data_IF_586946044007
#
_entry.id   IF_586946044007
#
_cell.length_a   1.000
_cell.length_b   1.000
_cell.length_c   1.000
_cell.angle_alpha   90.00
_cell.angle_beta   90.00
_cell.angle_gamma   90.00
#
_symmetry.space_group_name_H-M   'P 1'
#
loop_
_entity.id
_entity.type
_entity.pdbx_description
1 polymer ?
#
# COMPACT_ATOMS: atom_id res chain seq x y z
N UNK A 1 -0.18 -12.34 13.89
CA UNK A 1 -0.18 -11.35 14.34
C UNK A 1 -1.31 -10.88 14.05
N UNK A 2 -1.64 -9.87 15.55
CA UNK A 2 -2.71 -9.37 15.42
C UNK A 2 -3.07 -7.84 15.81
N UNK A 3 -3.47 -7.04 15.62
CA UNK A 3 -3.61 -6.00 15.83
C UNK A 3 -4.74 -5.15 16.14
N UNK A 4 -4.80 -4.40 17.31
CA UNK A 4 -5.43 -3.06 17.79
C UNK A 4 -5.41 -1.26 16.69
N UNK A 5 -6.33 -1.41 16.41
CA UNK A 5 -6.62 0.01 15.75
C UNK A 5 -8.23 1.02 16.50
N UNK A 6 -7.66 2.03 16.36
CA UNK A 6 -8.68 2.85 16.58
C UNK A 6 -9.15 3.88 15.51
N UNK A 7 -10.25 4.26 15.16
CA UNK A 7 -10.36 4.52 14.53
C UNK A 7 -11.99 5.57 14.34
N UNK A 8 -12.61 6.59 13.59
CA UNK A 8 -13.35 7.68 13.69
C UNK A 8 -12.82 8.46 14.75
N UNK A 9 -11.90 8.76 15.13
CA UNK A 9 -11.05 9.70 15.98
C UNK A 9 -12.23 11.26 16.34
N UNK A 10 -12.83 11.75 17.01
CA UNK A 10 -13.54 12.89 17.33
C UNK A 10 -12.62 14.41 17.27
N UNK A 11 -12.47 15.47 17.07
CA UNK A 11 -11.78 16.76 16.58
C UNK A 11 -11.32 17.21 18.13
N UNK A 12 -11.92 16.83 18.90
CA UNK A 12 -11.00 16.80 20.43
C UNK A 12 -10.63 15.89 20.83
N UNK A 13 -10.49 15.13 20.23
CA UNK A 13 -9.20 13.24 20.13
C UNK A 13 -8.34 14.26 21.48
N UNK A 14 -7.58 15.23 21.41
CA UNK A 14 -6.77 15.25 22.64
C UNK A 14 -6.91 15.20 24.17
N UNK A 15 -8.41 14.95 24.27
CA UNK A 15 -9.32 14.78 25.79
C UNK A 15 -8.67 13.46 25.84
N UNK A 16 -9.00 12.84 24.89
CA UNK A 16 -8.95 10.95 25.17
C UNK A 16 -7.23 11.05 25.80
N UNK A 17 -6.69 11.45 25.49
CA UNK A 17 -5.23 10.71 25.78
C UNK A 17 -4.74 10.28 27.05
N UNK A 18 -5.64 10.38 27.71
CA UNK A 18 -5.51 10.02 29.27
C UNK A 18 -5.77 8.66 29.01
N UNK A 19 -7.06 8.76 28.54
CA UNK A 19 -7.63 7.23 28.61
C UNK A 19 -6.63 6.34 27.27
N UNK A 20 -6.20 6.78 26.54
CA UNK A 20 -5.39 5.72 25.14
C UNK A 20 -4.20 5.49 26.29
N UNK A 21 -3.29 6.20 27.13
CA UNK A 21 -2.38 6.19 27.95
C UNK A 21 -2.78 4.89 28.88
N UNK A 22 -4.12 4.90 29.56
CA UNK A 22 -4.83 3.54 30.23
C UNK A 22 -4.27 2.56 29.81
N UNK A 23 -5.43 2.72 28.57
CA UNK A 23 -6.07 1.81 27.29
C UNK A 23 -4.54 0.72 26.95
N UNK A 24 -3.68 1.51 26.65
CA UNK A 24 -1.94 0.75 26.22
C UNK A 24 -0.97 0.54 27.56
N UNK A 25 -1.36 0.94 28.62
CA UNK A 25 0.16 1.06 29.49
C UNK A 25 1.34 1.62 28.86
N UNK A 26 0.94 3.21 28.31
CA UNK A 26 1.81 3.87 27.52
C UNK A 26 1.42 5.45 28.67
N UNK A 27 2.58 5.79 28.51
CA UNK A 27 3.00 7.17 28.91
C UNK A 27 2.09 7.83 28.41
N UNK A 28 1.69 9.40 28.92
CA UNK A 28 0.62 10.50 28.48
C UNK A 28 1.50 11.20 27.05
N UNK A 29 2.79 11.00 27.54
CA UNK A 29 3.14 12.09 26.16
C UNK A 29 3.23 11.06 24.95
N UNK A 30 3.39 9.44 24.87
CA UNK A 30 3.00 8.72 23.63
C UNK A 30 1.77 9.10 23.39
N UNK A 31 1.19 8.87 24.09
CA UNK A 31 -0.97 9.14 23.73
C UNK A 31 -0.73 10.34 23.03
N UNK A 32 -0.11 11.06 23.50
CA UNK A 32 -0.39 12.44 23.17
C UNK A 32 0.22 12.51 21.42
N UNK A 33 1.22 12.10 21.64
CA UNK A 33 2.12 12.13 20.17
C UNK A 33 1.43 11.25 19.10
N UNK A 34 0.78 10.39 19.38
CA UNK A 34 -0.32 9.45 18.47
C UNK A 34 -1.59 9.93 18.31
N UNK A 35 -2.08 10.85 18.87
CA UNK A 35 -3.46 11.42 18.70
C UNK A 35 -3.39 13.11 17.75
N UNK A 36 -2.10 13.55 17.66
CA UNK A 36 -1.66 15.10 16.88
C UNK A 36 -1.67 14.53 15.83
N UNK A 37 -2.38 13.71 15.18
CA UNK A 37 -2.69 13.23 13.85
C UNK A 37 -3.75 13.90 13.06
N UNK A 38 -3.83 14.68 11.94
CA UNK A 38 -5.20 15.47 11.58
C UNK A 38 -6.27 14.30 11.03
N UNK A 39 -5.94 13.39 10.79
CA UNK A 39 -6.62 12.34 10.20
C UNK A 39 -7.64 11.53 11.24
N UNK A 40 -8.63 11.37 10.74
CA UNK A 40 -9.61 10.42 11.77
C UNK A 40 -9.69 9.12 12.17
N UNK A 41 -8.19 8.75 11.48
CA UNK A 41 -8.04 7.00 12.29
C UNK A 41 -8.03 6.49 10.14
N UNK A 42 -7.94 4.93 10.61
CA UNK A 42 -7.59 4.54 11.56
C UNK A 42 -6.07 4.44 11.66
N UNK A 43 -6.30 4.59 12.93
CA UNK A 43 -4.26 4.83 13.77
C UNK A 43 -4.09 3.22 14.52
N UNK A 44 -3.10 2.56 14.18
CA UNK A 44 -2.78 1.11 14.71
C UNK A 44 -1.55 1.57 16.11
N UNK A 45 -2.32 1.39 17.05
CA UNK A 45 -1.77 1.37 18.77
C UNK A 45 -1.55 0.14 19.23
N UNK A 46 -1.49 -0.80 18.79
CA UNK A 46 -1.22 -1.87 19.42
C UNK A 46 -0.84 -3.50 18.51
N UNK A 47 0.24 -4.44 18.88
CA UNK A 47 0.66 -5.61 17.82
C UNK A 47 1.06 -6.53 18.77
N UNK A 48 0.31 -7.97 18.53
CA UNK A 48 0.89 -8.49 19.26
C UNK A 48 1.11 -10.17 18.52
N UNK A 49 1.69 -10.96 19.13
CA UNK A 49 1.42 -12.51 18.69
C UNK A 49 0.17 -12.89 19.22
N UNK A 50 -0.50 -12.83 20.46
CA UNK A 50 -1.52 -13.14 21.18
C UNK A 50 -2.71 -12.42 20.71
N UNK A 51 -3.77 -12.94 20.03
CA UNK A 51 -4.82 -12.41 19.69
C UNK A 51 -5.89 -11.50 21.04
N UNK A 52 -5.41 -12.80 22.57
CA UNK A 52 -6.22 -12.09 23.48
C UNK A 52 -5.78 -11.14 23.69
N UNK A 53 -4.63 -11.01 23.78
CA UNK A 53 -3.70 -9.49 24.14
C UNK A 53 -3.99 -8.08 23.85
N UNK A 54 -4.48 -8.50 21.91
CA UNK A 54 -5.42 -7.15 21.51
C UNK A 54 -6.55 -7.08 21.81
N UNK A 55 -7.50 -8.64 21.86
CA UNK A 55 -8.79 -7.87 21.74
C UNK A 55 -9.55 -7.52 23.60
N UNK A 56 -8.39 -7.80 24.54
CA UNK A 56 -8.36 -6.97 26.32
C UNK A 56 -7.78 -5.53 25.86
N UNK A 57 -7.07 -4.90 24.76
CA UNK A 57 -6.73 -3.39 24.45
C UNK A 57 -8.20 -3.06 23.82
N UNK A 58 -8.92 -3.83 22.70
CA UNK A 58 -9.79 -2.92 22.04
C UNK A 58 -11.09 -2.76 23.17
N UNK A 59 -11.01 -3.76 23.99
CA UNK A 59 -12.39 -3.70 25.10
C UNK A 59 -11.96 -2.70 25.95
N UNK A 60 -10.71 -2.41 26.50
CA UNK A 60 -10.69 -1.49 27.11
C UNK A 60 -10.18 0.16 26.04
N UNK A 61 -9.78 0.23 25.01
CA UNK A 61 -10.09 1.69 24.11
C UNK A 61 -11.84 1.36 24.47
N UNK A 62 -12.98 0.70 23.97
CA UNK A 62 -13.99 0.34 23.66
C UNK A 62 -14.49 1.17 24.92
N UNK A 63 -14.41 0.69 26.41
CA UNK A 63 -14.79 1.28 27.67
C UNK A 63 -14.02 2.12 27.63
N UNK A 64 -13.48 3.14 27.10
CA UNK A 64 -12.84 3.92 27.03
C UNK A 64 -13.51 5.38 25.92
N UNK A 65 -14.00 4.89 25.59
CA UNK A 65 -14.75 5.93 24.46
C UNK A 65 -14.28 5.99 22.59
N UNK A 66 -13.30 5.28 22.70
CA UNK A 66 -13.08 5.02 21.71
C UNK A 66 -13.46 3.90 20.34
N UNK A 67 -13.93 4.13 19.02
CA UNK A 67 -13.68 3.35 17.86
C UNK A 67 -12.95 2.50 17.73
N UNK A 68 -12.87 1.68 18.20
CA UNK A 68 -11.65 0.52 17.75
C UNK A 68 -12.18 -1.30 17.79
N UNK A 69 -10.99 -1.35 16.68
CA UNK A 69 -11.51 -3.11 15.87
C UNK A 69 -9.84 -3.60 15.84
N UNK A 70 -10.18 -4.73 16.48
CA UNK A 70 -9.05 -5.89 15.89
C UNK A 70 -9.41 -6.30 14.26
N UNK A 71 -7.92 -6.56 14.12
CA UNK A 71 -7.60 -6.58 12.63
C UNK A 71 -7.01 -8.04 12.47
N UNK A 72 -7.10 -9.22 12.44
CA UNK A 72 -6.44 -10.34 12.98
C UNK A 72 -5.74 -11.01 11.73
N UNK A 73 -4.23 -11.95 11.90
CA UNK A 73 -3.90 -12.36 10.66
C UNK A 73 -4.46 -12.90 9.48
N UNK A 74 -5.88 -13.22 9.45
CA UNK A 74 -6.27 -14.07 8.11
C UNK A 74 -7.03 -12.78 7.57
N UNK A 75 -7.19 -11.91 8.47
CA UNK A 75 -7.86 -10.44 7.67
C UNK A 75 -6.91 -9.76 6.78
N UNK A 76 -5.84 -9.79 7.57
CA UNK A 76 -4.29 -9.10 6.46
C UNK A 76 -4.70 -9.83 5.19
N UNK A 77 -4.55 -8.99 3.95
CA UNK A 77 -4.77 -9.75 2.76
C UNK A 77 -3.54 -10.64 2.45
N UNK A 78 -3.72 -11.69 2.09
CA UNK A 78 -2.93 -12.92 1.58
C UNK A 78 -2.42 -12.72 -0.16
N UNK A 79 -1.92 -12.95 -0.20
CA UNK A 79 -1.50 -13.32 -1.95
C UNK A 79 -2.72 -14.40 -2.37
N UNK A 80 -3.46 -15.07 -1.60
CA UNK A 80 -4.10 -16.51 -1.77
C UNK A 80 -5.85 -15.72 -2.17
N UNK A 81 -6.13 -14.63 -1.92
CA UNK A 81 -7.08 -13.76 -1.78
C UNK A 81 -7.53 -12.99 -2.31
N UNK A 82 -6.09 -12.20 -3.30
CA UNK A 82 -6.04 -11.38 -4.47
C UNK A 82 -6.31 -12.00 -5.81
N UNK A 83 -6.81 -10.93 -6.84
CA UNK A 83 -6.61 -11.39 -7.94
C UNK A 83 -5.91 -10.54 -9.02
N UNK A 84 -4.88 -10.57 -9.30
CA UNK A 84 -3.85 -9.71 -9.76
C UNK A 84 -3.96 -9.48 -11.38
N UNK A 85 -4.87 -8.15 -11.69
CA UNK A 85 -5.21 -7.64 -13.11
C UNK A 85 -4.11 -7.33 -13.60
N UNK A 86 -3.78 -8.11 -14.95
CA UNK A 86 -3.09 -7.83 -16.13
C UNK A 86 -3.55 -7.41 -17.25
N UNK A 87 -4.89 -7.38 -17.53
CA UNK A 87 -6.01 -6.74 -18.40
C UNK A 87 -7.14 -6.73 -18.18
N UNK A 88 -7.65 -5.51 -18.66
CA UNK A 88 -9.19 -4.78 -18.43
C UNK A 88 -9.78 -4.80 -19.23
N UNK A 89 -11.50 -5.11 -19.68
CA UNK A 89 -12.04 -4.20 -20.49
C UNK A 89 -13.45 -3.40 -19.80
N UNK A 90 -13.64 -2.40 -20.02
CA UNK A 90 -14.71 -1.59 -19.68
C UNK A 90 -15.76 -1.58 -20.20
N UNK A 91 -16.79 -2.60 -20.27
CA UNK A 91 -18.24 -3.10 -20.71
C UNK A 91 -19.51 -1.64 -19.99
N UNK A 92 -20.75 -2.32 -20.51
CA UNK A 92 -21.46 -1.22 -20.55
C UNK A 92 -21.90 -1.46 -18.98
N UNK A 93 -22.12 -2.72 -18.81
CA UNK A 93 -22.83 -2.89 -16.98
C UNK A 93 -21.17 -3.76 -16.14
N UNK A 94 -20.28 -4.08 -16.85
CA UNK A 94 -19.61 -4.81 -15.82
C UNK A 94 -18.02 -4.31 -16.37
N UNK A 95 -17.15 -4.57 -15.25
CA UNK A 95 -15.67 -4.46 -15.17
C UNK A 95 -15.13 -5.88 -15.48
N UNK A 96 -14.86 -6.32 -17.00
CA UNK A 96 -14.50 -7.40 -17.16
C UNK A 96 -12.33 -7.45 -17.14
N UNK A 97 -11.94 -8.17 -15.84
CA UNK A 97 -10.47 -8.14 -16.01
C UNK A 97 -10.23 -9.78 -16.19
N UNK A 98 -8.74 -9.70 -16.42
CA UNK A 98 -7.90 -11.11 -16.66
C UNK A 98 -6.29 -10.70 -15.82
N UNK A 99 -6.21 -12.12 -14.87
CA UNK A 99 -5.04 -12.29 -14.62
C UNK A 99 -4.12 -12.75 -15.63
N UNK A 100 -2.34 -12.25 -15.03
CA UNK A 100 -0.83 -13.00 -15.61
C UNK A 100 -1.42 -14.29 -16.29
N UNK A 101 -2.37 -15.36 -15.53
CA UNK A 101 -2.40 -17.07 -15.76
C UNK A 101 -3.57 -17.21 -16.69
N UNK A 102 -4.03 -16.04 -17.16
CA UNK A 102 -5.30 -15.96 -18.13
C UNK A 102 -6.69 -16.03 -17.04
N UNK A 103 -6.89 -16.40 -16.25
CA UNK A 103 -7.97 -16.72 -15.56
C UNK A 103 -8.70 -15.20 -15.77
N UNK A 104 -10.51 -15.24 -15.85
CA UNK A 104 -11.00 -13.76 -16.65
C UNK A 104 -11.65 -13.59 -15.60
N UNK A 105 -12.35 -12.97 -15.11
CA UNK A 105 -13.56 -12.52 -13.91
C UNK A 105 -14.48 -11.16 -14.21
N UNK A 106 -15.94 -11.26 -14.54
CA UNK A 106 -16.45 -10.33 -14.89
C UNK A 106 -17.15 -9.36 -13.21
N UNK A 107 -17.11 -8.73 -13.06
CA UNK A 107 -17.75 -7.39 -11.98
C UNK A 107 -18.54 -6.33 -12.16
N UNK A 108 -19.94 -6.70 -11.95
CA UNK A 108 -20.92 -5.64 -12.15
C UNK A 108 -20.25 -4.66 -11.30
N UNK A 109 -20.52 -3.27 -11.92
CA UNK A 109 -19.77 -2.37 -11.53
C UNK A 109 -21.12 -1.71 -9.97
N UNK A 110 -22.39 -2.04 -10.20
CA UNK A 110 -23.43 -1.76 -8.94
C UNK A 110 -22.25 -2.84 -7.80
N UNK A 111 -22.05 -3.76 -8.24
CA UNK A 111 -21.48 -4.52 -7.32
C UNK A 111 -20.01 -4.22 -6.25
N UNK A 112 -19.67 -3.35 -6.63
CA UNK A 112 -18.24 -2.52 -6.63
C UNK A 112 -18.72 -1.44 -5.00
N UNK A 113 -18.14 -1.77 -4.46
CA UNK A 113 -18.50 -1.08 -2.76
C UNK A 113 -17.54 -0.19 -2.36
N UNK A 114 -15.84 -0.62 -2.64
CA UNK A 114 -14.82 0.02 -2.19
C UNK A 114 -13.81 0.11 -3.26
N UNK A 115 -13.18 1.21 -3.36
CA UNK A 115 -11.92 1.46 -4.20
C UNK A 115 -10.98 2.63 -3.52
N UNK A 116 -9.96 1.99 -3.06
CA UNK A 116 -8.46 1.89 -2.36
C UNK A 116 -7.37 2.57 -3.11
N UNK A 117 -6.94 3.74 -2.97
CA UNK A 117 -5.67 3.92 -3.76
C UNK A 117 -4.72 4.55 -3.34
N UNK A 118 -3.52 3.85 -3.77
CA UNK A 118 -2.17 3.83 -2.94
C UNK A 118 -0.92 3.70 -3.95
N UNK A 119 0.35 3.85 -3.10
CA UNK A 119 1.55 4.23 -3.84
C UNK A 119 2.35 2.72 -3.34
N UNK A 120 3.09 1.83 -3.54
CA UNK A 120 3.86 0.95 -3.09
C UNK A 120 4.90 1.49 -3.52
N UNK A 121 6.42 0.55 -2.89
CA UNK A 121 7.62 1.02 -3.51
C UNK A 121 7.48 -0.17 -4.09
N UNK A 122 7.89 -0.35 -5.25
CA UNK A 122 7.88 -1.78 -6.34
C UNK A 122 9.87 -1.66 -5.57
N UNK A 123 10.06 -3.02 -4.95
CA UNK A 123 11.43 -3.16 -4.94
C UNK A 123 11.65 -3.95 -6.40
N UNK A 124 12.85 -2.71 -7.18
CA UNK A 124 13.36 -3.33 -8.35
C UNK A 124 15.19 -3.82 -8.11
N UNK A 125 15.20 -4.67 -8.02
CA UNK A 125 16.79 -5.02 -7.76
C UNK A 125 17.02 -5.14 -9.07
N UNK A 126 17.57 -4.28 -9.48
CA UNK A 126 18.15 -3.79 -11.06
C UNK A 126 19.50 -3.97 -10.69
N UNK A 127 20.30 -5.30 -11.27
CA UNK A 127 21.65 -5.32 -11.04
C UNK A 127 22.46 -4.68 -11.83
N UNK A 128 22.70 -3.93 -11.68
CA UNK A 128 23.57 -2.53 -13.11
C UNK A 128 25.14 -3.29 -12.69
N UNK A 129 25.75 -3.60 -13.70
CA UNK A 129 26.93 -4.23 -13.59
C UNK A 129 27.79 -2.90 -14.24
N UNK A 130 28.04 -1.74 -13.11
CA UNK A 130 29.04 -0.44 -14.20
C UNK A 130 30.50 -1.20 -14.14
N UNK A 131 31.02 -0.74 -15.45
CA UNK A 131 32.11 -1.47 -16.30
C UNK A 131 32.58 0.46 -15.90
N UNK A 132 33.44 0.59 -14.81
CA UNK A 132 34.27 1.14 -14.51
C UNK A 132 35.95 0.98 -15.24
N UNK A 133 36.22 1.82 -16.22
CA UNK A 133 37.48 1.63 -16.40
C UNK A 133 38.77 2.87 -15.80
N UNK A 134 39.64 2.13 -15.10
CA UNK A 134 40.77 2.33 -14.43
C UNK A 134 41.89 2.26 -15.10
N UNK A 135 42.23 3.68 -15.74
CA UNK A 135 43.66 4.25 -16.45
C UNK A 135 45.21 4.03 -14.96
N UNK A 136 45.43 3.04 -15.52
CA UNK A 136 46.89 3.20 -14.48
C UNK A 136 47.86 4.14 -14.62
N UNK A 137 48.09 4.85 -14.77
CA UNK A 137 48.96 6.03 -15.39
C UNK A 137 50.67 5.43 -14.75
N UNK A 138 50.98 4.37 -14.07
CA UNK A 138 52.25 4.02 -13.34
C UNK A 138 52.51 2.85 -13.89
N UNK A 139 51.70 2.27 -14.43
CA UNK A 139 52.33 1.30 -15.23
C UNK A 139 52.48 1.09 -16.56
N UNK A 140 52.30 2.08 -17.22
CA UNK A 140 52.71 2.49 -18.68
C UNK A 140 53.95 3.05 -18.82
N UNK A 141 54.68 3.47 -18.04
CA UNK A 141 56.32 3.48 -18.39
C UNK A 141 57.08 2.40 -18.08
N UNK A 142 56.72 1.22 -17.51
CA UNK A 142 57.57 0.01 -17.49
C UNK A 142 57.28 -0.89 -18.62
N UNK A 143 56.72 -0.12 -19.34
CA UNK A 143 56.06 -1.63 -20.42
C UNK A 143 56.35 -1.28 -21.65
N UNK A 144 57.38 -0.42 -22.38
CA UNK A 144 57.31 0.32 -23.42
C UNK A 144 56.10 0.14 -24.26
N UNK A 145 54.96 0.69 -23.85
CA UNK A 145 54.34 1.17 -24.80
C UNK A 145 52.62 0.24 -24.96
N UNK A 146 52.59 -1.23 -24.23
CA UNK A 146 52.05 -2.08 -23.57
C UNK A 146 50.64 -1.77 -22.77
N UNK A 147 49.42 -0.87 -23.02
CA UNK A 147 49.00 -0.37 -21.96
C UNK A 147 47.99 -1.73 -21.61
N UNK A 148 48.21 -2.95 -20.50
CA UNK A 148 47.27 -3.74 -19.66
C UNK A 148 46.04 -2.81 -19.04
N UNK A 149 44.90 -2.37 -19.63
CA UNK A 149 43.83 -1.65 -19.04
C UNK A 149 43.29 -3.19 -18.14
N UNK A 150 43.41 -3.06 -16.55
CA UNK A 150 42.08 -3.83 -15.87
C UNK A 150 40.86 -3.70 -15.92
N UNK A 151 40.31 -4.12 -16.24
CA UNK A 151 38.38 -4.10 -15.79
C UNK A 151 38.20 -4.47 -14.99
N UNK A 152 37.37 -3.52 -14.11
CA UNK A 152 36.85 -4.23 -12.79
C UNK A 152 35.48 -4.26 -13.04
N UNK A 153 35.10 -5.01 -12.88
CA UNK A 153 33.70 -5.26 -12.94
C UNK A 153 33.02 -5.21 -11.35
N UNK A 154 32.28 -3.77 -11.01
CA UNK A 154 31.87 -3.43 -9.52
C UNK A 154 30.19 -3.84 -9.66
N UNK A 155 29.52 -4.66 -9.25
CA UNK A 155 28.51 -5.00 -9.34
C UNK A 155 28.25 -4.14 -7.76
N UNK A 156 27.41 -2.91 -8.63
CA UNK A 156 26.78 -1.81 -7.66
C UNK A 156 25.26 -2.42 -7.88
N UNK A 157 24.52 -2.93 -6.79
CA UNK A 157 23.77 -3.15 -6.72
C UNK A 157 22.47 -1.50 -6.48
N UNK A 158 22.00 -1.27 -7.45
CA UNK A 158 21.53 0.41 -7.35
C UNK A 158 19.74 0.08 -7.30
N UNK A 159 19.33 -0.23 -5.38
CA UNK A 159 18.34 -0.12 -5.19
C UNK A 159 17.23 1.11 -6.05
N UNK A 160 16.82 0.99 -6.79
CA UNK A 160 16.37 2.41 -7.27
C UNK A 160 14.87 2.28 -6.56
N UNK A 161 14.60 3.00 -5.63
CA UNK A 161 12.82 3.09 -5.07
C UNK A 161 12.11 3.28 -6.28
N UNK A 162 11.73 2.81 -6.93
CA UNK A 162 10.38 2.96 -7.87
C UNK A 162 9.25 3.17 -7.14
N UNK A 163 8.16 4.25 -6.91
CA UNK A 163 6.87 4.30 -6.37
C UNK A 163 6.39 4.17 -7.82
N UNK A 164 5.14 2.80 -7.55
CA UNK A 164 4.62 2.34 -8.28
C UNK A 164 2.89 3.00 -7.81
N UNK A 165 2.17 2.83 -8.61
CA UNK A 165 0.83 3.13 -8.11
C UNK A 165 -0.37 2.24 -7.98
N UNK A 166 -0.78 1.92 -7.19
CA UNK A 166 -1.96 0.52 -7.23
C UNK A 166 -3.89 0.96 -7.12
N UNK A 167 -4.44 0.80 -7.08
CA UNK A 167 -5.70 0.50 -6.88
C UNK A 167 -6.62 -1.12 -6.05
N UNK A 168 -6.80 -1.03 -4.91
CA UNK A 168 -7.82 -2.13 -4.79
C UNK A 168 -9.40 -1.97 -4.86
N UNK A 169 -9.72 -2.55 -5.62
CA UNK A 169 -11.44 -2.73 -5.82
C UNK A 169 -11.93 -3.73 -5.24
N UNK A 170 -12.77 -3.65 -4.42
CA UNK A 170 -13.77 -4.78 -3.36
C UNK A 170 -15.08 -4.74 -4.09
N UNK A 171 -15.42 -6.08 -3.91
CA UNK A 171 -17.19 -6.10 -4.72
C UNK A 171 -17.57 -7.44 -3.66
N UNK A 172 -18.61 -6.94 -2.70
CA UNK A 172 -18.95 -7.86 -1.56
C UNK A 172 -17.86 -8.92 -0.96
N UNK A 173 -18.01 -10.27 -1.00
CA UNK A 173 -16.98 -11.21 -0.33
C UNK A 173 -16.58 -12.23 -1.33
N UNK A 174 -16.52 -11.31 -2.71
CA UNK A 174 -15.37 -11.96 -3.51
C UNK A 174 -13.96 -11.45 -3.50
N UNK A 175 -12.65 -11.77 -4.38
CA UNK A 175 -11.62 -11.69 -4.19
C UNK A 175 -11.35 -10.44 -4.50
N UNK A 176 -10.33 -9.67 -3.92
CA UNK A 176 -9.71 -8.19 -4.01
C UNK A 176 -9.36 -8.20 -5.75
N UNK A 177 -9.58 -7.64 -6.03
CA UNK A 177 -9.05 -7.19 -7.37
C UNK A 177 -7.89 -6.09 -7.25
N UNK A 178 -6.31 -6.48 -7.83
CA UNK A 178 -5.63 -5.44 -7.28
C UNK A 178 -5.10 -5.51 -9.08
N UNK A 179 -5.20 -3.65 -8.93
CA UNK A 179 -4.48 -3.06 -9.83
C UNK A 179 -3.36 -2.48 -9.98
N UNK A 180 -1.97 -2.92 -10.43
CA UNK A 180 -0.84 -2.12 -10.76
C UNK A 180 -0.26 -1.34 -11.66
N UNK A 181 -0.19 -0.15 -11.19
CA UNK A 181 0.66 0.71 -12.75
C UNK A 181 1.00 -0.08 -13.93
N UNK A 182 2.18 -0.76 -13.22
CA UNK A 182 3.14 -1.24 -14.21
C UNK A 182 2.86 -2.66 -14.97
N UNK A 183 1.83 -3.07 -14.13
CA UNK A 183 1.84 -4.50 -14.24
C UNK A 183 0.50 -4.47 -15.45
N UNK A 184 -0.53 -3.61 -15.43
CA UNK A 184 -1.57 -3.13 -16.40
C UNK A 184 -0.84 -3.26 -17.83
N UNK A 185 -1.89 -3.65 -18.55
CA UNK A 185 -1.88 -3.83 -20.61
C UNK A 185 -3.34 -2.76 -20.86
N UNK A 186 -2.99 -1.63 -21.06
CA UNK A 186 -4.17 -0.29 -21.90
C UNK A 186 -4.60 -0.64 -22.94
N UNK A 187 -4.29 -1.68 -23.60
CA UNK A 187 -4.65 -1.76 -25.11
C UNK A 187 -6.26 -1.85 -25.50
N UNK A 188 -7.12 -2.30 -24.19
CA UNK A 188 -8.42 -1.99 -24.79
C UNK A 188 -8.90 -0.42 -23.98
N UNK A 189 -8.26 0.12 -23.80
CA UNK A 189 -8.65 2.23 -24.08
C UNK A 189 -8.68 2.71 -25.48
N UNK A 190 -8.17 1.83 -26.18
CA UNK A 190 -8.57 2.09 -27.79
C UNK A 190 -7.96 3.63 -27.93
N UNK A 191 -8.89 4.50 -28.57
CA UNK A 191 -8.51 5.97 -28.64
C UNK A 191 -8.83 6.44 -27.69
N UNK A 192 -9.16 5.80 -26.27
CA UNK A 192 -8.87 6.73 -24.77
C UNK A 192 -8.01 6.89 -24.31
N UNK A 193 -6.67 6.18 -24.80
CA UNK A 193 -5.44 5.60 -24.65
C UNK A 193 -4.26 6.94 -24.52
N UNK A 194 -3.89 7.38 -23.76
CA UNK A 194 -3.08 8.68 -23.34
C UNK A 194 -1.30 7.95 -23.14
N UNK A 195 -0.77 9.25 -23.82
CA UNK A 195 0.61 9.13 -23.85
C UNK A 195 1.46 8.33 -22.74
N UNK A 196 1.16 8.19 -21.56
CA UNK A 196 1.61 7.68 -20.39
C UNK A 196 1.10 6.69 -19.32
N UNK A 197 1.64 5.92 -19.15
CA UNK A 197 1.79 4.75 -17.97
C UNK A 197 0.73 5.38 -17.00
N UNK A 198 0.89 6.33 -16.85
CA UNK A 198 0.81 7.36 -15.75
C UNK A 198 -0.82 7.84 -15.67
N UNK A 199 -0.68 8.27 -17.07
CA UNK A 199 -2.00 9.07 -17.35
C UNK A 199 -3.27 7.96 -17.60
N UNK A 200 -2.80 6.49 -18.24
CA UNK A 200 -3.49 5.56 -18.71
C UNK A 200 -4.02 4.88 -17.33
N UNK A 201 -3.65 4.77 -16.12
CA UNK A 201 -3.97 4.44 -14.68
C UNK A 201 -4.75 5.85 -14.01
N UNK A 202 -4.15 6.63 -14.41
CA UNK A 202 -5.17 7.93 -13.99
C UNK A 202 -6.51 8.00 -14.54
N UNK A 203 -6.59 7.46 -16.02
CA UNK A 203 -7.72 7.66 -16.81
C UNK A 203 -8.75 6.64 -16.52
N UNK A 204 -8.25 5.06 -15.95
CA UNK A 204 -8.88 4.20 -15.94
C UNK A 204 -9.76 4.34 -14.27
N UNK A 205 -8.78 4.54 -13.09
CA UNK A 205 -9.44 5.04 -12.28
C UNK A 205 -10.51 6.01 -11.54
N UNK A 206 -10.64 7.18 -13.07
CA UNK A 206 -11.57 8.07 -13.11
C UNK A 206 -12.69 7.78 -13.96
N UNK A 207 -12.76 6.62 -15.08
CA UNK A 207 -13.69 6.24 -15.02
C UNK A 207 -14.26 5.54 -14.64
N UNK A 208 -13.38 4.65 -13.75
CA UNK A 208 -14.26 3.39 -12.92
C UNK A 208 -15.26 4.54 -11.93
N UNK A 209 -14.54 5.47 -11.37
CA UNK A 209 -15.48 6.29 -10.81
C UNK A 209 -16.84 7.19 -10.66
N UNK A 210 -16.09 7.50 -12.39
CA UNK A 210 -17.51 8.50 -12.67
C UNK A 210 -18.87 7.15 -13.33
N UNK A 211 -18.28 6.17 -13.42
CA UNK A 211 -19.35 4.95 -13.47
C UNK A 211 -20.04 4.28 -11.81
N UNK A 212 -19.36 4.36 -10.91
CA UNK A 212 -19.65 4.10 -9.59
C UNK A 212 -19.59 5.32 -8.97
N UNK A 213 -20.50 6.45 -8.71
CA UNK A 213 -20.36 7.82 -8.15
C UNK A 213 -20.49 7.78 -6.49
N UNK A 214 -20.96 6.53 -6.45
CA UNK A 214 -21.56 6.19 -4.94
C UNK A 214 -20.84 5.07 -4.31
N UNK A 215 -19.50 4.80 -5.20
CA UNK A 215 -18.64 4.03 -4.63
C UNK A 215 -17.99 4.31 -3.70
N UNK A 216 -17.53 4.00 -2.16
CA UNK A 216 -16.55 4.32 -1.16
C UNK A 216 -15.19 4.33 -2.11
N UNK A 217 -14.68 5.57 -2.58
CA UNK A 217 -13.08 6.04 -2.54
C UNK A 217 -12.62 6.53 -1.77
N UNK A 218 -11.42 5.67 -1.56
CA UNK A 218 -10.43 6.31 -0.20
C UNK A 218 -9.01 6.16 -0.59
N UNK A 219 -7.97 7.65 -0.81
CA UNK A 219 -6.61 7.87 -1.30
C UNK A 219 -5.93 7.77 0.02
N UNK A 220 -5.86 7.69 1.37
CA UNK A 220 -4.89 7.77 2.78
C UNK A 220 -4.30 6.91 2.28
N UNK A 221 -3.90 5.68 1.35
CA UNK A 221 -2.54 4.95 1.16
C UNK A 221 -1.75 6.00 -0.32
N UNK A 222 -1.94 6.89 -0.55
CA UNK A 222 -1.20 7.81 -1.65
C UNK A 222 -0.17 7.88 -0.90
N UNK A 223 0.10 8.58 -0.22
CA UNK A 223 1.80 9.21 0.68
C UNK A 223 1.88 8.42 1.96
N UNK A 224 3.38 8.28 1.70
CA UNK A 224 4.06 7.81 3.32
C UNK A 224 3.77 8.51 4.22
N UNK A 225 3.60 9.32 4.26
CA UNK A 225 3.06 10.42 5.72
C UNK A 225 1.77 10.03 6.28
N UNK A 226 0.76 9.97 4.83
CA UNK A 226 -0.49 9.29 5.49
C UNK A 226 -0.56 8.12 5.89
N UNK A 227 0.10 6.95 4.89
CA UNK A 227 0.68 6.09 5.26
C UNK A 227 1.07 5.10 6.79
N UNK A 228 2.43 6.12 7.02
CA UNK A 228 3.18 6.11 8.46
C UNK A 228 1.74 6.99 9.77
N UNK A 229 0.86 7.66 9.40
CA UNK A 229 -0.14 7.52 9.95
C UNK A 229 -0.82 6.43 10.28
N UNK A 230 -1.47 5.96 9.64
CA UNK A 230 -2.25 4.83 9.74
C UNK A 230 -1.68 3.59 10.26
N UNK A 231 -0.65 3.38 9.93
CA UNK A 231 0.40 1.88 10.90
C UNK A 231 0.74 3.08 12.02
N UNK A 232 1.03 3.72 12.19
CA UNK A 232 1.67 4.66 13.52
C UNK A 232 3.20 4.06 13.77
N UNK A 233 3.62 4.18 14.35
CA UNK A 233 5.21 3.99 15.21
C UNK A 233 5.61 2.66 14.78
N UNK A 234 4.84 1.74 14.87
CA UNK A 234 5.07 0.43 14.76
C UNK A 234 5.43 -0.50 13.97
N UNK A 235 5.25 0.21 13.04
CA UNK A 235 4.97 -0.65 11.48
C UNK A 235 5.40 0.23 10.47
N UNK A 236 6.69 -0.02 9.97
CA UNK A 236 7.36 0.92 8.52
C UNK A 236 6.55 0.77 7.48
N UNK A 237 5.76 1.98 6.58
CA UNK A 237 4.94 1.57 5.57
C UNK A 237 5.41 1.01 4.19
N UNK A 238 6.91 0.61 4.20
CA UNK A 238 7.70 -0.27 3.36
C UNK A 238 7.15 -1.44 3.33
N UNK A 239 7.33 -1.86 4.95
CA UNK A 239 7.40 -3.83 4.97
C UNK A 239 5.53 -3.97 5.02
N UNK A 240 5.16 -2.91 5.69
CA UNK A 240 3.30 -3.34 6.43
C UNK A 240 2.77 -2.57 5.17
N UNK A 241 2.31 -1.84 4.35
CA UNK A 241 1.22 -1.83 3.68
C UNK A 241 -0.29 -2.47 3.36
N UNK A 242 0.37 -3.43 3.17
CA UNK A 242 -0.90 -4.54 3.36
C UNK A 242 -1.70 -4.15 4.84
N UNK A 243 -1.28 -4.16 5.74
CA UNK A 243 -1.86 -3.95 7.13
C UNK A 243 -2.91 -2.51 6.86
N UNK A 244 -1.84 -1.34 6.41
CA UNK A 244 -2.99 -0.40 6.36
C UNK A 244 -3.89 -0.56 5.61
N UNK A 245 -3.91 -1.43 4.20
CA UNK A 245 -4.74 -1.46 3.25
C UNK A 245 -6.05 -2.20 3.95
N UNK A 246 -5.89 -3.70 4.64
CA UNK A 246 -6.74 -4.51 4.84
C UNK A 246 -7.39 -4.01 5.96
N UNK A 247 -6.79 -2.87 7.17
CA UNK A 247 -7.73 -1.83 7.95
C UNK A 247 -8.13 -0.90 7.45
N UNK A 248 -8.00 -0.13 6.57
CA UNK A 248 -9.13 0.64 5.94
C UNK A 248 -10.20 0.06 5.41
N UNK A 249 -9.76 -1.27 4.13
CA UNK A 249 -11.04 -1.99 3.71
C UNK A 249 -11.63 -2.67 5.03
N UNK A 250 -11.31 -2.79 6.03
CA UNK A 250 -11.88 -3.81 7.56
C UNK A 250 -13.18 -2.69 7.82
N UNK A 251 -12.57 -1.24 7.70
CA UNK A 251 -13.12 -0.05 8.68
C UNK A 251 -14.55 0.25 7.44
N UNK A 252 -14.49 0.35 6.28
CA UNK A 252 -14.54 1.40 5.14
C UNK A 252 -15.77 0.69 4.82
N UNK A 253 -15.72 -0.78 5.17
CA UNK A 253 -17.20 -1.98 4.48
C UNK A 253 -17.74 -2.38 5.64
N UNK A 254 -17.70 -1.64 6.70
CA UNK A 254 -18.40 -1.98 7.65
C UNK A 254 -20.01 -0.85 7.77
#
# INVERSE_FOLDING_TARGET
MHIAAIHNLPDNKDELANALAAALGATLYEARSRLRVQSKGPLVVSVSGERDAVEKVVKKLQSSGFDAVVLDQNEIESVSNQFIVKKFRLDDGELVVESGDGRSLAVDYRSIDLILRGTCIALRSETQSVKERKFSIGRAVLSSGLVLTKATKSTRQVTTEDREGFFNLYSGNRLTLVFRESALIYDSLGSALKPSRVANFAYLLAELRQRQPNTVFDDRLLRRAEQAVLLGPLLPPEEHLEIATSLLAKILRQ
#
